data_IF_991371903330
#
_entry.id   IF_991371903330
#
_cell.length_a   1.000
_cell.length_b   1.000
_cell.length_c   1.000
_cell.angle_alpha   90.00
_cell.angle_beta   90.00
_cell.angle_gamma   90.00
#
_symmetry.space_group_name_H-M   'P 1'
#
loop_
_entity.id
_entity.type
_entity.pdbx_description
1 polymer ?
#
# COMPACT_ATOMS: atom_id res chain seq x y z
N UNK A 1 23.05 14.78 -0.38
CA UNK A 1 23.14 14.32 -1.32
C UNK A 1 23.50 12.77 -1.22
N UNK A 2 24.97 12.33 -0.38
CA UNK A 2 24.83 11.29 -0.79
C UNK A 2 24.67 10.22 0.63
N UNK A 3 24.80 11.03 2.03
CA UNK A 3 24.62 10.72 3.17
C UNK A 3 22.85 10.32 3.32
N UNK A 4 22.05 11.12 2.69
CA UNK A 4 20.59 11.13 2.76
C UNK A 4 20.14 10.13 1.68
N UNK A 5 20.91 9.95 0.70
CA UNK A 5 20.71 8.52 0.03
C UNK A 5 20.78 7.17 1.00
N UNK A 6 22.42 7.64 1.40
CA UNK A 6 22.46 6.18 2.76
C UNK A 6 21.61 5.29 3.45
N UNK A 7 21.08 7.44 3.98
CA UNK A 7 19.53 6.95 5.00
C UNK A 7 18.50 6.54 4.59
N UNK A 8 18.38 6.81 3.55
CA UNK A 8 16.69 6.70 2.75
C UNK A 8 17.04 4.89 2.31
N UNK A 9 18.41 4.78 1.76
CA UNK A 9 18.23 2.93 1.76
C UNK A 9 18.45 2.03 2.73
N UNK A 10 18.93 2.70 3.65
CA UNK A 10 18.91 2.17 5.14
C UNK A 10 17.74 1.74 5.99
N UNK A 11 16.63 2.96 5.57
CA UNK A 11 15.51 2.69 6.11
C UNK A 11 14.76 1.68 5.18
N UNK A 12 14.93 2.15 4.03
CA UNK A 12 14.12 1.23 2.96
C UNK A 12 14.25 -0.05 3.06
N UNK A 13 15.11 -0.36 3.19
CA UNK A 13 15.67 -1.80 3.44
C UNK A 13 15.41 -2.84 4.93
N UNK A 14 15.44 -2.01 5.69
CA UNK A 14 14.93 -2.32 7.62
C UNK A 14 13.42 -2.45 7.06
N UNK A 15 12.23 -1.38 6.61
CA UNK A 15 10.86 -1.35 6.08
C UNK A 15 10.66 -2.88 5.22
N UNK A 16 11.65 -2.32 3.87
CA UNK A 16 11.10 -4.53 3.24
C UNK A 16 12.02 -5.50 4.22
N UNK A 17 12.77 -5.88 5.07
CA UNK A 17 12.82 -6.73 5.70
C UNK A 17 12.11 -6.90 6.74
N UNK A 18 11.34 -5.64 7.36
CA UNK A 18 9.86 -6.10 8.20
C UNK A 18 9.08 -7.00 7.76
N UNK A 19 8.91 -6.12 6.21
CA UNK A 19 7.54 -6.86 5.30
C UNK A 19 8.08 -7.72 4.86
N UNK A 20 9.42 -8.51 4.44
CA UNK A 20 9.55 -9.67 4.25
C UNK A 20 9.27 -10.82 5.28
N UNK A 21 9.63 -10.18 6.52
CA UNK A 21 9.62 -10.73 7.41
C UNK A 21 8.10 -11.24 8.27
N UNK A 22 7.00 -10.49 8.05
CA UNK A 22 5.97 -9.88 8.98
C UNK A 22 5.72 -9.70 9.72
N UNK A 23 6.95 -8.83 10.28
CA UNK A 23 7.22 -8.21 11.71
C UNK A 23 6.07 -7.55 12.39
N UNK A 24 5.25 -6.77 11.42
CA UNK A 24 3.90 -5.74 11.66
C UNK A 24 3.35 -5.76 10.71
N UNK A 25 2.35 -4.70 11.00
CA UNK A 25 1.17 -4.52 9.85
C UNK A 25 2.11 -3.81 8.52
N UNK A 26 1.37 -3.92 6.92
CA UNK A 26 1.80 -2.87 6.34
C UNK A 26 2.12 -1.81 6.40
N UNK A 27 1.15 -1.30 7.21
CA UNK A 27 0.41 0.13 6.82
C UNK A 27 1.37 0.45 8.13
N UNK A 28 1.77 -0.03 9.21
CA UNK A 28 2.63 0.74 9.97
C UNK A 28 4.42 0.74 9.94
N UNK A 29 4.62 -0.80 9.09
CA UNK A 29 5.88 -0.40 8.20
C UNK A 29 6.74 0.82 7.60
N UNK A 30 5.28 0.67 6.78
CA UNK A 30 5.53 1.82 5.64
C UNK A 30 5.52 2.98 5.92
N UNK A 31 4.54 3.66 7.17
CA UNK A 31 4.15 4.65 7.96
C UNK A 31 5.43 5.10 8.37
N UNK A 32 5.91 4.28 9.62
CA UNK A 32 7.25 4.14 10.09
C UNK A 32 7.88 4.63 9.68
N UNK A 33 8.19 4.30 8.50
CA UNK A 33 9.95 4.34 7.18
C UNK A 33 9.93 6.07 7.28
N UNK A 34 8.13 6.36 6.56
CA UNK A 34 8.08 7.82 5.82
C UNK A 34 8.48 8.65 7.42
N UNK A 35 7.92 8.32 8.26
CA UNK A 35 8.22 9.13 10.13
C UNK A 35 9.55 9.34 10.30
N UNK A 36 10.08 7.90 9.80
CA UNK A 36 11.66 8.03 10.28
C UNK A 36 12.39 8.96 9.25
N UNK A 37 12.32 8.95 7.87
CA UNK A 37 12.84 9.74 7.10
C UNK A 37 12.26 11.27 7.39
N UNK A 38 11.08 11.71 7.55
CA UNK A 38 10.49 12.55 7.82
C UNK A 38 11.04 13.81 8.75
N UNK A 39 12.11 12.96 10.19
CA UNK A 39 12.03 13.19 11.10
C UNK A 39 13.63 13.49 11.34
N UNK A 40 14.45 12.61 10.37
CA UNK A 40 15.84 12.73 9.53
C UNK A 40 15.61 13.94 8.71
N UNK A 41 14.86 14.83 8.68
CA UNK A 41 14.53 15.84 7.52
C UNK A 41 15.26 15.26 5.86
N UNK A 42 15.11 14.10 5.79
CA UNK A 42 15.24 13.54 4.04
C UNK A 42 14.17 13.89 3.12
N UNK A 43 13.04 13.88 3.57
CA UNK A 43 11.89 14.49 2.79
C UNK A 43 10.95 15.12 4.01
N UNK A 44 10.63 16.09 3.03
CA UNK A 44 9.15 17.18 3.29
C UNK A 44 8.57 16.69 4.03
N UNK A 45 7.46 17.99 4.32
CA UNK A 45 6.05 17.47 4.48
C UNK A 45 4.83 16.72 3.37
N UNK A 46 5.42 17.79 2.34
CA UNK A 46 5.20 17.51 0.91
C UNK A 46 5.01 16.32 0.40
N UNK A 47 6.32 15.47 0.44
CA UNK A 47 6.72 14.50 0.50
C UNK A 47 5.92 13.44 0.84
N UNK A 48 6.40 13.85 2.48
CA UNK A 48 5.45 12.59 2.99
C UNK A 48 3.84 12.29 3.25
N UNK A 49 3.64 13.11 2.88
CA UNK A 49 2.24 13.29 2.55
C UNK A 49 1.85 13.32 1.16
N UNK A 50 3.06 12.34 -0.52
CA UNK A 50 2.49 12.61 -1.50
C UNK A 50 1.78 11.24 -1.92
N UNK A 51 2.06 10.32 -1.04
CA UNK A 51 1.56 8.76 -0.81
C UNK A 51 -0.27 8.68 -0.78
N UNK A 52 -0.65 10.18 0.04
CA UNK A 52 -1.91 10.23 -0.05
C UNK A 52 -2.79 10.88 -1.18
N UNK A 53 -2.10 11.62 -1.93
CA UNK A 53 -2.56 11.94 -3.46
C UNK A 53 -2.46 11.28 -4.98
N UNK A 54 -1.80 10.31 -4.67
CA UNK A 54 -1.88 9.00 -5.52
C UNK A 54 -3.10 8.72 -5.97
N UNK A 55 -3.68 8.45 -6.83
CA UNK A 55 -5.03 8.29 -7.55
C UNK A 55 -4.79 6.35 -7.21
N UNK A 56 -3.50 5.27 -7.27
CA UNK A 56 -3.64 4.01 -6.95
C UNK A 56 -4.32 3.45 -5.74
N UNK A 57 -3.79 4.00 -4.59
CA UNK A 57 -4.73 3.53 -3.31
C UNK A 57 -5.93 3.77 -3.47
N UNK A 58 -6.65 4.67 -3.70
CA UNK A 58 -7.97 5.15 -4.13
C UNK A 58 -8.63 4.51 -5.08
N UNK A 59 -8.04 4.08 -6.13
CA UNK A 59 -8.67 2.91 -7.12
C UNK A 59 -8.62 1.19 -6.26
N UNK A 60 -7.54 0.89 -5.99
CA UNK A 60 -7.44 -0.09 -5.16
C UNK A 60 -8.59 -0.04 -4.25
N UNK A 61 -8.88 0.96 -3.32
CA UNK A 61 -10.08 0.73 -2.60
C UNK A 61 -11.42 0.75 -3.06
N UNK A 62 -11.29 1.36 -4.60
CA UNK A 62 -12.85 1.54 -5.13
C UNK A 62 -13.12 -0.09 -5.74
N UNK A 63 -11.90 -0.51 -5.73
CA UNK A 63 -12.06 -1.82 -6.43
C UNK A 63 -12.64 -3.51 -5.27
N UNK A 64 -11.97 -3.02 -4.12
CA UNK A 64 -12.18 -3.75 -2.64
C UNK A 64 -13.82 -3.19 -2.31
N UNK A 65 -14.49 -2.20 -2.54
CA UNK A 65 -16.28 -1.92 -2.41
C UNK A 65 -16.35 -2.88 -3.54
N UNK A 66 -16.19 -2.71 -4.61
CA UNK A 66 -16.89 -3.43 -6.41
C UNK A 66 -16.73 -4.92 -5.62
N UNK A 67 -15.77 -5.50 -4.88
CA UNK A 67 -15.54 -6.68 -4.90
C UNK A 67 -16.44 -7.30 -3.39
N UNK A 68 -16.64 -6.33 -2.85
CA UNK A 68 -17.84 -6.40 -2.07
C UNK A 68 -19.09 -6.40 -2.33
N UNK A 69 -19.25 -5.57 -3.02
CA UNK A 69 -20.84 -5.44 -3.15
C UNK A 69 -20.86 -7.14 -4.55
N UNK A 70 -19.99 -7.37 -5.42
CA UNK A 70 -20.03 -8.56 -6.18
C UNK A 70 -20.21 -9.74 -5.59
N UNK A 71 -19.20 -10.10 -4.13
CA UNK A 71 -19.45 -11.15 -3.43
C UNK A 71 -20.86 -11.43 -2.24
N UNK A 72 -21.49 -10.20 -2.41
CA UNK A 72 -22.87 -9.91 -1.54
C UNK A 72 -24.04 -10.66 -3.36
N UNK A 73 -24.03 -10.23 -4.06
CA UNK A 73 -24.71 -10.29 -5.41
C UNK A 73 -24.67 -11.63 -5.73
N UNK A 74 -26.03 -12.12 -6.24
CA UNK A 74 -26.12 -13.41 -6.95
C UNK A 74 -25.97 -13.24 -8.44
N UNK A 75 -25.73 -12.20 -8.79
CA UNK A 75 -25.25 -11.93 -10.05
C UNK A 75 -24.15 -12.46 -10.50
N UNK A 76 -23.33 -12.23 -9.81
CA UNK A 76 -21.60 -12.88 -10.03
C UNK A 76 -21.67 -14.29 -10.49
N UNK A 77 -22.26 -15.18 -9.24
CA UNK A 77 -22.92 -16.34 -9.45
C UNK A 77 -23.87 -16.78 -10.37
N UNK A 78 -25.00 -16.16 -11.07
CA UNK A 78 -25.53 -15.96 -11.99
C UNK A 78 -24.64 -15.79 -13.79
N UNK A 79 -23.60 -14.93 -13.53
CA UNK A 79 -22.83 -14.88 -14.87
C UNK A 79 -21.39 -15.89 -14.93
N UNK A 80 -21.18 -16.33 -14.07
CA UNK A 80 -20.00 -17.92 -14.01
C UNK A 80 -21.17 -18.89 -14.45
N UNK A 81 -22.45 -19.02 -13.76
CA UNK A 81 -23.30 -20.01 -14.06
C UNK A 81 -23.77 -19.93 -15.60
N UNK A 82 -24.00 -19.40 -16.13
CA UNK A 82 -24.04 -18.94 -17.55
C UNK A 82 -22.62 -19.14 -18.55
N UNK A 83 -21.79 -18.30 -18.13
CA UNK A 83 -20.52 -18.50 -18.68
C UNK A 83 -19.25 -20.06 -18.72
N UNK A 84 -19.81 -20.38 -17.48
CA UNK A 84 -19.53 -22.34 -16.98
C UNK A 84 -20.73 -22.80 -17.26
N UNK A 85 -21.44 -23.25 -17.89
CA UNK A 85 -22.49 -24.34 -17.96
C UNK A 85 -22.12 -25.79 -18.26
N UNK A 86 -21.33 -26.18 -16.95
CA UNK A 86 -21.39 -27.60 -16.86
C UNK A 86 -22.53 -28.48 -15.31
#
# INVERSE_FOLDING_TARGET
>A
MTTDAWVTLAVLTIMLAALVRSLMPPALAILGAVVVLFLVDVIDATEAFAGFSNPAPLTIAALYILAGAAARTSGVRRLVDRLLPG
#
